data_IF_842601096909
#
_entry.id   IF_842601096909
#
_cell.length_a   1.000
_cell.length_b   1.000
_cell.length_c   1.000
_cell.angle_alpha   90.00
_cell.angle_beta   90.00
_cell.angle_gamma   90.00
#
_symmetry.space_group_name_H-M   'P 1'
#
loop_
_entity.id
_entity.type
_entity.pdbx_description
1 polymer ?
#
# COMPACT_ATOMS: atom_id res chain seq x y z
N UNK A 1 10.48 17.77 12.78
CA UNK A 1 9.12 18.54 12.51
C UNK A 1 8.58 19.12 14.20
N UNK A 2 7.41 19.96 13.57
CA UNK A 2 7.03 20.65 15.22
C UNK A 2 6.19 19.43 16.01
N UNK A 3 5.04 18.91 14.60
CA UNK A 3 3.97 18.26 15.00
C UNK A 3 4.54 16.95 15.79
N UNK A 4 5.71 16.25 15.19
CA UNK A 4 6.47 15.06 15.82
C UNK A 4 7.02 15.62 17.35
N UNK A 5 7.64 16.59 17.32
CA UNK A 5 7.51 17.01 19.10
C UNK A 5 6.63 17.22 19.62
N UNK A 6 5.63 17.60 19.12
CA UNK A 6 4.77 17.61 20.18
C UNK A 6 4.29 15.98 20.67
N UNK A 7 3.88 14.95 19.30
CA UNK A 7 3.35 13.64 19.91
C UNK A 7 4.48 13.24 20.80
N UNK A 8 5.27 13.54 20.85
CA UNK A 8 6.76 13.05 21.29
C UNK A 8 7.36 12.93 23.09
N UNK A 9 6.08 14.03 23.55
CA UNK A 9 5.75 14.36 24.87
C UNK A 9 4.79 13.47 25.27
N UNK A 10 4.04 12.64 24.17
CA UNK A 10 2.72 12.41 25.13
C UNK A 10 3.06 10.34 24.50
N UNK A 11 4.07 10.41 23.85
CA UNK A 11 4.43 8.86 23.32
C UNK A 11 4.18 7.95 24.39
N UNK A 12 3.00 6.70 24.20
CA UNK A 12 3.13 5.76 25.07
C UNK A 12 2.71 4.14 23.92
N UNK A 13 3.31 3.45 24.00
CA UNK A 13 2.84 2.00 23.53
C UNK A 13 1.98 1.36 22.84
N UNK A 14 1.20 1.96 23.87
CA UNK A 14 -0.30 1.39 24.81
C UNK A 14 -1.36 2.44 24.00
N UNK A 15 -1.09 3.31 22.95
CA UNK A 15 -1.81 4.55 22.41
C UNK A 15 -1.74 4.45 20.84
N UNK A 16 -2.62 4.76 20.24
CA UNK A 16 -2.56 4.98 19.05
C UNK A 16 -1.88 6.63 18.76
N UNK A 17 -0.77 6.90 18.24
CA UNK A 17 0.11 7.78 18.06
C UNK A 17 -0.04 8.16 16.72
N UNK A 18 -1.09 9.25 16.14
CA UNK A 18 -1.86 9.94 15.10
C UNK A 18 -1.23 11.20 14.87
N UNK A 19 -0.34 11.45 13.98
CA UNK A 19 -0.37 12.75 13.10
C UNK A 19 -1.40 12.72 11.95
N UNK A 20 -2.63 13.61 12.03
CA UNK A 20 -3.21 14.28 10.86
C UNK A 20 -2.67 15.57 10.38
N UNK A 21 -2.22 15.71 8.89
CA UNK A 21 -1.58 16.69 8.41
C UNK A 21 -2.65 17.22 7.30
N UNK A 22 -3.11 18.26 7.52
CA UNK A 22 -3.95 19.16 6.17
C UNK A 22 -2.83 20.10 5.59
N UNK A 23 -3.26 20.08 3.96
CA UNK A 23 -2.61 20.67 3.51
C UNK A 23 -3.36 21.48 2.12
N UNK A 24 -3.60 22.53 1.75
CA UNK A 24 -4.34 23.11 0.85
C UNK A 24 -3.25 23.51 -0.33
N UNK A 25 -1.97 23.38 -0.25
CA UNK A 25 -1.20 24.48 -0.85
C UNK A 25 0.61 23.41 -0.78
N UNK A 26 1.71 24.13 -1.51
CA UNK A 26 2.41 23.66 -1.75
C UNK A 26 3.83 23.81 -0.57
N UNK A 27 4.83 22.83 -0.61
CA UNK A 27 5.80 23.23 0.43
C UNK A 27 6.55 24.06 0.34
N UNK A 28 6.82 24.97 0.96
CA UNK A 28 7.58 26.28 0.54
C UNK A 28 9.43 26.30 1.20
N UNK A 29 8.97 25.39 2.64
CA UNK A 29 10.12 25.30 3.87
C UNK A 29 10.18 24.13 4.17
N UNK A 30 11.28 24.01 4.03
CA UNK A 30 11.57 22.97 5.00
C UNK A 30 11.42 21.42 3.64
N UNK A 31 11.62 19.97 4.60
CA UNK A 31 11.44 19.14 3.44
C UNK A 31 10.76 19.17 2.14
N UNK A 32 10.84 19.22 0.67
CA UNK A 32 10.26 19.78 -0.56
C UNK A 32 10.50 18.65 -1.52
N UNK A 33 10.75 17.27 -0.75
CA UNK A 33 11.22 16.34 -2.38
C UNK A 33 10.44 15.08 -1.64
N UNK A 34 9.51 14.17 -2.49
CA UNK A 34 8.98 12.74 -2.05
C UNK A 34 10.08 12.16 -1.36
N UNK A 35 11.13 12.03 -1.55
CA UNK A 35 12.00 11.28 -0.88
C UNK A 35 12.15 11.89 0.49
N UNK A 36 12.32 12.56 1.41
CA UNK A 36 12.87 13.24 2.71
C UNK A 36 11.65 13.35 3.10
N UNK A 37 10.13 13.38 2.57
CA UNK A 37 9.12 13.41 2.84
C UNK A 37 8.99 11.78 3.61
N UNK A 38 9.54 10.92 3.01
CA UNK A 38 9.33 9.35 2.74
C UNK A 38 10.11 8.90 4.29
N UNK A 39 11.62 9.61 3.83
CA UNK A 39 12.72 9.60 5.40
C UNK A 39 11.86 10.03 6.79
N UNK A 40 11.16 10.69 6.75
CA UNK A 40 10.04 11.90 7.83
C UNK A 40 9.35 10.77 8.35
N UNK A 41 8.53 9.84 7.02
CA UNK A 41 7.32 8.95 7.02
C UNK A 41 8.15 7.91 7.80
N UNK A 42 9.65 7.09 7.35
CA UNK A 42 10.03 6.08 8.12
C UNK A 42 10.62 6.41 9.25
N UNK A 43 11.20 7.71 9.84
CA UNK A 43 11.73 7.58 11.12
C UNK A 43 10.34 7.65 11.70
N UNK A 44 9.12 8.36 11.80
CA UNK A 44 8.51 7.94 12.40
C UNK A 44 7.25 7.00 12.66
N UNK A 45 7.60 6.62 11.62
CA UNK A 45 6.95 4.56 11.84
C UNK A 45 7.60 3.84 13.02
N UNK A 46 9.03 4.09 12.99
CA UNK A 46 10.21 3.44 14.13
C UNK A 46 9.81 3.74 15.40
N UNK A 47 8.81 5.15 15.91
CA UNK A 47 8.29 5.63 16.71
C UNK A 47 6.93 5.37 17.14
N UNK A 48 6.74 4.50 16.54
CA UNK A 48 5.37 3.93 16.48
C UNK A 48 4.10 5.33 15.96
N UNK A 49 4.68 6.44 15.31
CA UNK A 49 3.43 7.40 14.47
C UNK A 49 3.33 6.93 13.57
N UNK A 50 2.26 6.84 12.91
CA UNK A 50 1.31 7.20 11.73
C UNK A 50 1.29 8.69 11.13
N UNK A 51 1.55 8.66 10.06
CA UNK A 51 0.63 10.39 9.47
C UNK A 51 -0.50 10.03 8.37
N UNK A 52 -1.61 10.68 9.15
CA UNK A 52 -2.60 10.55 7.77
C UNK A 52 -2.39 11.86 7.30
N UNK A 53 -2.77 12.07 5.66
CA UNK A 53 -2.70 13.24 4.86
C UNK A 53 -3.49 13.31 4.13
N UNK A 54 -4.69 14.43 4.61
CA UNK A 54 -5.56 15.16 3.47
C UNK A 54 -5.39 16.45 2.83
N UNK A 55 -5.15 16.19 1.50
CA UNK A 55 -5.15 17.10 0.74
C UNK A 55 -6.28 17.85 0.43
N UNK A 56 -6.41 19.39 0.51
CA UNK A 56 -7.56 20.01 0.11
C UNK A 56 -7.35 21.09 -1.04
N UNK A 57 -8.28 20.62 -2.41
CA UNK A 57 -8.54 21.52 -3.35
C UNK A 57 -7.36 20.91 -4.18
N UNK A 58 -6.78 21.76 -5.31
CA UNK A 58 -5.71 21.24 -6.38
C UNK A 58 -4.59 21.77 -6.43
N UNK A 59 -4.33 23.07 -5.44
CA UNK A 59 -2.87 23.02 -5.37
C UNK A 59 -1.96 22.74 -4.18
N UNK A 60 -2.09 21.40 -3.44
CA UNK A 60 -1.35 21.00 -3.04
C UNK A 60 -0.37 20.38 -3.66
N UNK A 61 0.91 19.39 -2.94
CA UNK A 61 1.79 18.17 -3.48
C UNK A 61 1.37 17.24 -3.18
N UNK A 62 0.58 16.29 -3.86
CA UNK A 62 0.66 14.94 -3.94
C UNK A 62 1.24 14.19 -3.64
N UNK A 63 2.50 14.27 -4.52
CA UNK A 63 3.73 13.26 -3.94
C UNK A 63 4.06 13.59 -3.00
N UNK A 64 4.63 14.71 -2.49
CA UNK A 64 4.97 14.91 -0.69
C UNK A 64 4.27 13.82 0.30
N UNK A 65 2.81 14.33 0.35
CA UNK A 65 2.14 13.79 0.60
C UNK A 65 1.58 12.97 0.95
N UNK A 66 1.38 11.83 -0.06
CA UNK A 66 1.18 10.32 -0.48
C UNK A 66 2.87 9.61 0.24
N UNK A 67 3.93 10.29 -0.28
CA UNK A 67 5.06 9.48 0.50
C UNK A 67 5.13 9.71 1.99
N UNK A 68 5.03 10.68 2.79
CA UNK A 68 4.98 10.89 4.00
C UNK A 68 3.68 9.64 4.99
N UNK A 69 2.27 9.38 4.08
CA UNK A 69 1.48 9.09 4.49
C UNK A 69 2.17 7.50 4.58
N UNK A 70 2.50 7.36 3.46
CA UNK A 70 2.79 5.93 2.58
C UNK A 70 4.00 5.17 3.68
N UNK A 71 4.91 6.01 3.74
CA UNK A 71 6.41 5.89 4.60
C UNK A 71 5.92 5.31 6.38
N UNK A 72 4.97 6.04 6.92
CA UNK A 72 4.84 6.22 8.11
C UNK A 72 3.41 5.31 8.87
N UNK A 73 2.97 4.56 7.39
CA UNK A 73 1.94 3.40 7.46
C UNK A 73 0.56 4.27 8.31
N UNK A 74 0.33 5.33 8.13
CA UNK A 74 -0.88 5.92 7.88
C UNK A 74 -1.88 5.94 6.75
N UNK A 75 -2.80 7.36 6.87
CA UNK A 75 -3.89 6.99 5.40
C UNK A 75 -3.67 8.38 4.58
N UNK A 76 -3.66 8.17 3.24
CA UNK A 76 -3.95 9.49 2.36
C UNK A 76 -5.65 9.81 1.95
N UNK A 77 -5.89 11.35 1.80
CA UNK A 77 -7.18 11.59 1.02
C UNK A 77 -6.87 13.02 0.70
N UNK A 78 -7.74 12.73 -0.40
CA UNK A 78 -8.05 13.97 -1.57
C UNK A 78 -9.10 14.42 -1.21
N UNK A 79 -9.97 15.89 -1.11
CA UNK A 79 -10.83 16.06 -0.44
C UNK A 79 -10.80 17.15 -1.40
N UNK A 80 -11.73 17.10 -2.52
CA UNK A 80 -11.45 18.59 -3.71
C UNK A 80 -12.21 19.67 -3.18
N UNK A 81 -13.18 19.36 -2.21
CA UNK A 81 -14.03 20.83 -1.67
C UNK A 81 -13.98 20.70 -0.72
N UNK A 82 -13.70 22.37 0.40
CA UNK A 82 -14.00 22.29 2.00
C UNK A 82 -14.95 22.06 2.86
N UNK A 83 -16.21 21.69 1.98
CA UNK A 83 -17.23 21.45 2.65
C UNK A 83 -17.34 19.44 2.47
N UNK A 84 -16.73 18.96 2.06
CA UNK A 84 -16.09 17.40 2.18
C UNK A 84 -15.47 17.18 3.37
N UNK A 85 -14.77 18.31 3.90
CA UNK A 85 -13.33 18.12 4.42
C UNK A 85 -14.12 17.91 6.30
N UNK A 86 -15.23 17.77 6.78
CA UNK A 86 -15.54 17.42 7.96
C UNK A 86 -15.92 15.69 7.85
N UNK A 87 -16.40 15.25 6.70
CA UNK A 87 -16.44 14.28 6.36
C UNK A 87 -15.19 13.01 6.03
N UNK A 88 -14.19 14.08 5.72
CA UNK A 88 -13.16 13.33 5.93
C UNK A 88 -12.39 13.35 7.36
N UNK A 89 -12.47 14.27 8.21
CA UNK A 89 -12.00 14.03 9.31
C UNK A 89 -12.87 12.70 10.35
N UNK A 90 -14.21 13.30 9.71
CA UNK A 90 -15.12 11.98 10.85
C UNK A 90 -14.27 11.00 10.67
N UNK A 91 -14.52 10.48 9.26
CA UNK A 91 -13.60 8.51 8.75
C UNK A 91 -12.37 8.83 9.58
N UNK A 92 -11.59 9.19 9.25
CA UNK A 92 -10.41 9.60 10.56
C UNK A 92 -10.57 8.89 11.86
N UNK A 93 -11.23 9.79 12.23
CA UNK A 93 -11.24 9.69 13.86
C UNK A 93 -11.87 8.28 13.83
N UNK A 94 -12.80 7.96 12.93
CA UNK A 94 -13.39 6.59 12.79
C UNK A 94 -12.28 5.47 13.05
N UNK A 95 -11.70 5.35 11.79
CA UNK A 95 -10.00 4.79 11.57
C UNK A 95 -9.41 4.71 12.89
N UNK A 96 -8.78 5.68 13.73
CA UNK A 96 -8.29 5.84 15.12
C UNK A 96 -8.53 5.30 16.09
N UNK A 97 -9.98 5.12 16.23
CA UNK A 97 -10.87 4.85 17.41
C UNK A 97 -11.04 3.61 16.81
N UNK A 98 -11.06 3.04 16.18
CA UNK A 98 -11.02 1.39 15.06
C UNK A 98 -9.93 0.47 15.45
N UNK A 99 -8.58 1.07 15.90
CA UNK A 99 -7.72 0.30 16.05
C UNK A 99 -7.79 -0.98 16.74
N UNK A 100 -7.40 -2.14 16.65
CA UNK A 100 -7.51 -3.17 17.40
C UNK A 100 -6.21 -3.96 17.84
N UNK A 101 -5.42 -3.60 16.87
CA UNK A 101 -3.54 -4.18 16.92
C UNK A 101 -2.86 -3.09 16.66
N UNK A 102 -1.77 -2.96 17.17
CA UNK A 102 -0.98 -2.16 17.03
C UNK A 102 0.64 -2.84 16.78
N UNK A 103 1.73 -2.41 15.89
CA UNK A 103 2.80 -2.83 16.20
C UNK A 103 2.98 -4.21 15.76
N UNK A 104 1.97 -4.03 14.49
CA UNK A 104 2.25 -5.57 13.70
C UNK A 104 3.13 -6.12 13.26
N UNK A 105 4.10 -6.93 13.52
CA UNK A 105 5.13 -7.48 12.47
C UNK A 105 5.19 -8.61 12.54
N UNK A 106 5.17 -9.06 10.86
CA UNK A 106 5.20 -10.04 9.97
C UNK A 106 6.93 -10.68 10.22
N UNK A 107 7.27 -11.65 10.53
CA UNK A 107 8.20 -12.42 10.31
C UNK A 107 7.91 -13.39 8.95
N UNK A 108 8.68 -13.62 8.20
CA UNK A 108 8.42 -15.02 7.23
C UNK A 108 10.13 -15.32 6.90
N UNK A 109 9.73 -16.32 7.32
CA UNK A 109 10.97 -17.43 7.01
C UNK A 109 11.01 -18.65 5.90
N UNK A 110 11.36 -18.36 4.81
CA UNK A 110 11.52 -19.29 3.67
C UNK A 110 12.83 -20.72 3.71
N UNK A 111 12.35 -21.47 3.75
CA UNK A 111 13.00 -22.17 3.77
C UNK A 111 14.17 -22.81 2.95
N UNK A 112 15.23 -23.49 3.32
CA UNK A 112 16.04 -23.98 2.41
C UNK A 112 15.57 -24.46 0.72
N UNK A 113 16.46 -23.64 0.10
CA UNK A 113 16.25 -23.59 -1.49
C UNK A 113 15.20 -22.92 -1.74
N UNK A 114 14.48 -22.20 -1.21
CA UNK A 114 13.58 -20.89 -1.53
C UNK A 114 13.76 -19.63 -1.37
N UNK A 115 13.87 -18.79 -2.37
CA UNK A 115 14.63 -17.75 -2.21
C UNK A 115 13.27 -16.70 -2.69
N UNK A 116 13.31 -15.95 -1.16
CA UNK A 116 12.26 -14.44 -1.57
C UNK A 116 12.38 -13.60 -2.51
N UNK A 117 11.96 -13.47 -4.20
CA UNK A 117 12.38 -12.27 -4.86
C UNK A 117 11.84 -10.81 -4.38
N UNK A 118 11.05 -10.59 -4.69
CA UNK A 118 9.88 -9.21 -3.87
C UNK A 118 8.94 -9.47 -3.22
N UNK A 119 8.25 -8.28 -2.43
CA UNK A 119 7.26 -8.05 -2.07
C UNK A 119 6.67 -6.83 -3.01
N UNK A 120 5.21 -7.54 -3.42
CA UNK A 120 4.13 -6.61 -4.29
C UNK A 120 3.85 -5.80 -3.34
N UNK A 121 3.40 -4.65 -3.94
CA UNK A 121 2.77 -3.19 -3.12
C UNK A 121 3.19 -3.06 -1.76
N UNK A 122 3.73 -3.36 -0.80
CA UNK A 122 4.58 -2.81 -0.03
C UNK A 122 6.11 -3.41 0.38
N UNK A 123 6.44 -2.05 0.75
CA UNK A 123 8.07 -2.62 1.65
C UNK A 123 8.36 -3.43 2.74
N UNK A 124 9.28 -4.49 2.59
CA UNK A 124 9.45 -5.51 3.25
C UNK A 124 11.48 -5.22 3.30
N UNK A 125 11.69 -5.41 4.31
CA UNK A 125 13.40 -6.08 4.06
C UNK A 125 13.22 -7.58 4.26
N UNK A 126 14.32 -7.87 3.60
CA UNK A 126 14.61 -8.83 2.93
C UNK A 126 16.10 -9.02 3.48
N UNK A 127 16.63 -10.37 4.05
CA UNK A 127 17.74 -10.30 4.72
C UNK A 127 18.30 -12.08 4.02
N UNK A 128 18.37 -12.95 3.48
CA UNK A 128 18.72 -13.82 2.90
C UNK A 128 17.41 -14.46 2.87
N UNK A 129 17.31 -15.56 3.58
CA UNK A 129 15.78 -16.22 3.60
C UNK A 129 14.34 -15.51 4.52
N UNK A 130 15.01 -14.20 5.23
CA UNK A 130 14.16 -13.94 6.71
C UNK A 130 13.56 -12.98 5.59
N UNK A 131 12.13 -12.44 5.69
CA UNK A 131 11.41 -11.59 5.45
C UNK A 131 10.91 -10.96 6.40
N UNK A 132 10.98 -9.26 6.39
CA UNK A 132 10.28 -8.71 7.78
C UNK A 132 9.46 -7.69 7.42
N UNK A 133 8.24 -7.31 7.71
CA UNK A 133 7.15 -6.48 7.14
C UNK A 133 6.96 -6.11 8.87
N UNK A 134 6.34 -4.59 8.60
CA UNK A 134 5.81 -4.00 9.89
C UNK A 134 4.65 -3.21 9.21
N UNK A 135 3.38 -3.64 10.20
CA UNK A 135 2.60 -2.53 10.19
C UNK A 135 1.85 -2.19 11.18
N UNK A 136 1.91 -0.58 11.32
CA UNK A 136 1.94 0.21 12.14
C UNK A 136 0.65 -0.34 13.41
N UNK A 137 -0.56 -1.01 12.46
CA UNK A 137 -1.72 -0.36 12.87
C UNK A 137 -2.92 -1.65 12.13
N UNK A 138 -4.12 -2.26 12.95
CA UNK A 138 -5.18 -2.91 12.47
C UNK A 138 -6.06 -2.11 12.55
N UNK A 139 -7.08 -2.11 11.95
CA UNK A 139 -8.28 -1.59 12.53
C UNK A 139 -9.33 -2.96 12.50
N UNK A 140 -10.59 -2.84 13.61
CA UNK A 140 -11.34 -3.71 13.01
C UNK A 140 -12.36 -4.02 12.45
N UNK A 141 -12.46 -5.35 12.19
CA UNK A 141 -12.93 -5.42 10.52
C UNK A 141 -12.55 -5.58 9.39
N UNK A 142 -11.14 -4.95 9.69
CA UNK A 142 -10.06 -5.12 8.39
C UNK A 142 -9.34 -5.79 8.36
N UNK A 143 -9.02 -6.79 7.24
CA UNK A 143 -8.10 -7.53 6.41
C UNK A 143 -7.18 -7.11 5.78
N UNK A 144 -5.74 -7.27 6.31
CA UNK A 144 -4.12 -6.61 5.55
C UNK A 144 -3.71 -7.66 5.35
N UNK A 145 -2.94 -7.85 4.49
CA UNK A 145 -2.35 -8.67 3.31
C UNK A 145 -0.78 -8.43 3.20
N UNK A 146 0.08 -9.09 2.80
CA UNK A 146 1.41 -9.28 2.24
C UNK A 146 1.49 -10.31 1.34
N UNK A 147 1.73 -9.75 -0.04
CA UNK A 147 2.23 -10.05 -1.01
C UNK A 147 3.28 -10.80 -1.06
N UNK A 148 4.01 -11.92 -1.18
CA UNK A 148 5.36 -12.45 -1.15
C UNK A 148 5.58 -12.79 -2.56
N UNK A 149 6.40 -12.64 -3.70
CA UNK A 149 6.98 -13.39 -4.70
C UNK A 149 8.16 -14.38 -3.99
N UNK A 150 8.15 -15.34 -4.11
CA UNK A 150 9.26 -16.79 -3.74
C UNK A 150 9.17 -17.26 -5.00
N UNK A 151 10.82 -17.96 -5.39
CA UNK A 151 11.01 -19.00 -6.44
C UNK A 151 11.79 -19.92 -5.76
N UNK A 152 11.53 -21.13 -5.79
CA UNK A 152 12.11 -22.33 -5.31
C UNK A 152 11.54 -23.41 -6.35
N UNK A 153 13.06 -24.63 -6.55
CA UNK A 153 13.31 -25.22 -7.17
C UNK A 153 11.91 -26.39 -7.56
N UNK A 154 12.04 -26.59 -9.12
CA UNK A 154 11.11 -27.73 -9.14
C UNK A 154 10.74 -29.07 -8.23
N UNK A 155 10.00 -29.60 -7.49
CA UNK A 155 9.82 -30.47 -6.59
C UNK A 155 9.57 -31.45 -7.50
N UNK A 156 9.71 -32.88 -6.80
CA UNK A 156 9.14 -34.23 -7.62
C UNK A 156 7.57 -34.54 -7.33
N UNK A 157 7.28 -34.27 -8.06
CA UNK A 157 5.13 -34.74 -8.53
C UNK A 157 4.83 -35.71 -7.20
N UNK A 158 4.07 -35.15 -6.77
CA UNK A 158 3.24 -35.87 -5.71
C UNK A 158 4.20 -35.44 -4.21
N UNK A 159 5.07 -34.91 -4.31
CA UNK A 159 5.76 -34.76 -3.13
C UNK A 159 5.32 -33.02 -2.60
N UNK A 160 5.04 -33.28 -1.31
CA UNK A 160 4.52 -32.10 -0.41
C UNK A 160 5.79 -31.25 -0.02
N UNK A 161 6.34 -29.75 -0.49
CA UNK A 161 8.04 -29.17 -0.03
C UNK A 161 6.97 -27.87 1.05
N UNK A 162 7.76 -28.18 2.15
CA UNK A 162 7.92 -26.73 2.78
C UNK A 162 8.33 -25.62 1.93
N UNK A 163 7.42 -24.49 2.49
CA UNK A 163 8.00 -23.17 1.41
C UNK A 163 8.50 -22.23 2.95
N UNK A 164 7.68 -21.85 3.84
CA UNK A 164 8.27 -21.04 4.35
C UNK A 164 7.35 -20.98 5.75
N UNK A 165 8.00 -20.22 7.10
CA UNK A 165 7.33 -20.24 8.39
C UNK A 165 6.62 -18.65 8.59
N UNK A 166 5.60 -18.51 8.71
CA UNK A 166 5.30 -17.53 9.17
C UNK A 166 4.81 -16.80 10.68
N UNK A 167 5.51 -15.67 11.13
CA UNK A 167 5.52 -15.26 12.70
C UNK A 167 4.32 -14.05 12.53
N UNK A 168 3.45 -14.13 13.20
CA UNK A 168 3.10 -12.65 13.15
C UNK A 168 3.06 -12.46 14.76
N UNK A 169 3.49 -10.99 15.02
CA UNK A 169 3.81 -10.75 16.82
C UNK A 169 2.54 -9.12 16.58
N UNK A 170 1.79 -9.14 17.83
CA UNK A 170 1.22 -7.51 17.78
C UNK A 170 1.21 -6.87 18.84
N UNK A 171 0.74 -5.71 19.73
CA UNK A 171 0.07 -5.43 20.78
C UNK A 171 -1.26 -5.45 20.73
N UNK A 172 -1.88 -6.08 21.34
CA UNK A 172 -3.25 -6.30 21.61
C UNK A 172 -3.69 -4.94 22.15
N UNK A 173 -4.59 -4.40 21.11
CA UNK A 173 -5.01 -2.85 21.98
C UNK A 173 -6.34 -2.86 23.19
N UNK A 174 -6.83 -3.88 23.38
CA UNK A 174 -7.76 -3.90 24.16
C UNK A 174 -6.55 -4.32 25.80
N UNK A 175 -6.09 -5.35 25.30
CA UNK A 175 -5.38 -6.07 26.77
C UNK A 175 -4.24 -5.58 27.02
N UNK A 176 -3.45 -4.61 25.94
CA UNK A 176 -2.52 -3.68 26.31
C UNK A 176 -1.22 -5.16 26.56
N UNK A 177 -1.07 -6.14 25.93
CA UNK A 177 -0.36 -7.14 25.96
C UNK A 177 0.10 -7.72 24.34
N UNK A 178 0.96 -8.06 24.38
CA UNK A 178 1.89 -8.67 23.23
C UNK A 178 1.47 -10.09 22.40
N UNK A 179 0.66 -10.37 21.62
CA UNK A 179 0.65 -11.64 21.05
C UNK A 179 1.08 -12.20 20.16
N UNK A 180 1.12 -13.81 19.88
CA UNK A 180 1.79 -13.86 18.81
C UNK A 180 1.03 -14.90 18.10
N UNK A 181 1.27 -15.33 16.65
CA UNK A 181 0.60 -16.43 15.78
C UNK A 181 1.75 -16.87 15.34
N UNK A 182 1.44 -18.01 14.49
CA UNK A 182 2.93 -18.66 13.78
C UNK A 182 1.80 -19.33 12.99
N UNK A 183 2.03 -19.42 11.53
CA UNK A 183 1.84 -20.52 10.18
C UNK A 183 2.55 -21.25 9.62
N UNK A 184 2.59 -22.10 8.66
CA UNK A 184 3.40 -22.14 7.78
C UNK A 184 2.68 -22.97 6.12
N UNK A 185 3.47 -22.82 5.31
CA UNK A 185 3.00 -22.57 4.02
C UNK A 185 4.13 -23.70 3.52
N UNK A 186 3.65 -25.13 2.61
CA UNK A 186 4.02 -25.65 1.87
C UNK A 186 2.69 -25.74 -0.05
N UNK A 187 3.37 -26.51 -0.44
CA UNK A 187 3.37 -26.45 -1.58
C UNK A 187 3.16 -28.05 -2.27
N UNK A 188 2.35 -28.74 -3.17
CA UNK A 188 2.35 -30.03 -3.43
C UNK A 188 3.21 -29.84 -5.28
N UNK A 189 3.49 -30.27 -5.58
CA UNK A 189 4.54 -30.94 -7.05
C UNK A 189 3.15 -31.50 -7.60
N UNK A 190 2.91 -31.22 -8.98
CA UNK A 190 1.98 -31.92 -9.73
C UNK A 190 2.36 -31.60 -11.52
N UNK A 191 2.01 -32.81 -12.21
CA UNK A 191 2.01 -32.26 -13.44
C UNK A 191 0.97 -32.32 -14.17
N UNK A 192 0.24 -32.02 -13.60
CA UNK A 192 -1.24 -32.09 -13.85
C UNK A 192 -1.56 -30.34 -13.91
N UNK A 193 -1.90 -29.59 -15.44
CA UNK A 193 -2.35 -27.80 -15.78
C UNK A 193 -3.57 -28.13 -14.47
N UNK A 194 -4.66 -29.19 -14.90
CA UNK A 194 -5.53 -28.72 -14.01
C UNK A 194 -5.65 -28.32 -12.71
N UNK A 195 -5.42 -29.89 -11.84
CA UNK A 195 -5.03 -29.38 -10.53
C UNK A 195 -3.57 -27.94 -10.29
N UNK A 196 -2.82 -27.73 -10.79
CA UNK A 196 -2.28 -26.34 -10.76
C UNK A 196 -3.58 -25.44 -10.81
N UNK A 197 -4.26 -25.20 -11.58
CA UNK A 197 -5.16 -24.28 -11.62
C UNK A 197 -6.33 -24.08 -10.86
N UNK A 198 -6.88 -25.57 -10.42
CA UNK A 198 -7.44 -25.93 -9.35
C UNK A 198 -7.28 -25.41 -7.71
N UNK A 199 -5.64 -25.66 -7.81
CA UNK A 199 -5.24 -24.60 -6.31
C UNK A 199 -4.75 -23.36 -6.44
N UNK A 200 -5.01 -22.56 -7.83
CA UNK A 200 -4.50 -20.73 -7.40
C UNK A 200 -5.91 -20.89 -6.42
N UNK A 201 -4.92 -19.82 -5.67
CA UNK A 201 -6.08 -18.75 -5.06
C UNK A 201 -6.50 -17.68 -5.84
N UNK A 202 -7.91 -17.49 -5.89
CA UNK A 202 -8.33 -16.34 -6.43
C UNK A 202 -8.28 -14.87 -6.10
N UNK A 203 -8.40 -14.93 -4.67
CA UNK A 203 -8.22 -13.75 -4.16
C UNK A 203 -6.81 -13.20 -4.16
N UNK A 204 -5.69 -14.08 -4.07
CA UNK A 204 -4.45 -13.91 -4.18
C UNK A 204 -4.02 -13.33 -5.67
N UNK A 205 -4.50 -14.23 -6.48
CA UNK A 205 -4.45 -13.86 -8.24
C UNK A 205 -5.11 -11.96 -8.36
N UNK A 206 -6.01 -12.11 -8.13
CA UNK A 206 -6.48 -10.85 -8.21
C UNK A 206 -5.84 -9.53 -7.10
N UNK A 207 -5.38 -9.56 -5.81
CA UNK A 207 -4.51 -9.33 -5.52
C UNK A 207 -3.38 -9.01 -6.31
N UNK A 208 -2.56 -9.52 -6.71
CA UNK A 208 -1.45 -9.53 -7.52
C UNK A 208 -2.01 -8.35 -9.21
N UNK A 209 -2.41 -9.11 -9.32
CA UNK A 209 -3.18 -8.35 -10.81
C UNK A 209 -3.22 -6.63 -10.47
N UNK A 210 -4.19 -6.30 -9.23
CA UNK A 210 -4.20 -5.29 -8.80
C UNK A 210 -2.93 -4.17 -8.74
N UNK A 211 -1.75 -5.05 -7.84
CA UNK A 211 -0.71 -4.32 -7.72
C UNK A 211 0.55 -3.89 -8.77
N UNK A 212 0.09 -5.07 -9.88
CA UNK A 212 1.00 -4.91 -10.90
C UNK A 212 0.28 -3.74 -11.45
N UNK A 213 -1.03 -3.69 -11.62
CA UNK A 213 -1.69 -2.60 -12.15
C UNK A 213 -1.33 -1.52 -11.56
N UNK A 214 -1.08 -1.41 -10.19
CA UNK A 214 -0.80 0.24 -9.59
C UNK A 214 0.49 0.95 -9.65
N UNK A 215 1.27 -0.21 -10.01
CA UNK A 215 2.88 -0.03 -10.42
C UNK A 215 2.72 -0.03 -11.72
N UNK A 216 2.11 -0.05 -12.82
CA UNK A 216 2.27 0.28 -14.07
C UNK A 216 1.65 1.67 -14.42
N UNK A 217 0.47 2.26 -13.58
CA UNK A 217 -0.10 3.24 -13.32
C UNK A 217 0.65 4.54 -12.90
N UNK A 218 1.64 3.93 -11.70
CA UNK A 218 2.12 5.17 -11.05
C UNK A 218 3.91 5.15 -12.35
N UNK A 219 4.15 4.20 -13.27
CA UNK A 219 5.20 4.27 -14.01
C UNK A 219 4.63 5.55 -15.47
N UNK A 220 3.20 5.47 -15.79
CA UNK A 220 2.40 6.13 -16.55
C UNK A 220 2.23 8.01 -16.47
N UNK A 221 2.25 7.64 -14.71
CA UNK A 221 2.03 9.16 -14.31
C UNK A 221 3.46 9.76 -14.58
N UNK A 222 4.40 9.34 -14.04
CA UNK A 222 5.62 9.63 -13.99
C UNK A 222 6.16 9.59 -15.31
N UNK A 223 6.22 9.17 -16.67
CA UNK A 223 6.27 8.93 -17.92
C UNK A 223 5.72 10.65 -18.60
N UNK A 224 4.30 10.76 -18.21
CA UNK A 224 3.92 12.06 -18.28
C UNK A 224 4.26 12.84 -17.94
N UNK A 225 5.00 13.18 -16.29
CA UNK A 225 5.26 14.21 -15.56
C UNK A 225 6.35 14.33 -16.18
N UNK A 226 7.32 13.83 -16.67
CA UNK A 226 8.81 13.90 -17.68
C UNK A 226 8.39 14.25 -19.35
N UNK A 227 7.23 14.36 -19.55
CA UNK A 227 6.51 14.68 -20.67
C UNK A 227 7.05 13.88 -21.91
N UNK A 228 6.57 12.46 -21.66
CA UNK A 228 6.61 11.35 -22.51
C UNK A 228 5.13 10.94 -22.53
N UNK A 229 4.24 12.07 -22.67
CA UNK A 229 2.88 11.58 -22.69
C UNK A 229 2.34 10.32 -23.88
N UNK A 230 2.82 10.33 -24.98
CA UNK A 230 2.60 9.03 -25.59
C UNK A 230 3.14 7.79 -25.12
N UNK A 231 4.52 7.69 -24.17
CA UNK A 231 5.05 6.58 -23.57
C UNK A 231 4.07 6.47 -22.09
N UNK A 232 3.35 7.67 -21.53
CA UNK A 232 2.42 6.98 -20.43
C UNK A 232 1.21 6.70 -21.08
N UNK A 233 0.72 6.89 -22.20
CA UNK A 233 -0.45 6.47 -22.62
C UNK A 233 -0.18 5.05 -23.14
N UNK A 234 0.78 4.70 -23.92
CA UNK A 234 0.78 3.33 -24.04
C UNK A 234 1.14 2.04 -22.82
N UNK A 235 1.05 2.70 -21.85
CA UNK A 235 1.89 2.29 -20.43
C UNK A 235 0.62 2.04 -20.21
N UNK A 236 -0.75 2.99 -20.29
CA UNK A 236 -2.00 3.01 -19.72
C UNK A 236 -2.92 2.06 -20.30
N UNK A 237 -2.49 1.54 -22.01
CA UNK A 237 -3.37 1.15 -22.58
C UNK A 237 -3.22 -0.53 -22.40
N UNK A 238 -1.80 -0.67 -22.20
CA UNK A 238 -1.47 -2.17 -22.06
C UNK A 238 -1.61 -2.63 -20.48
N UNK A 239 -1.51 -1.69 -19.72
CA UNK A 239 -2.45 -2.17 -18.17
C UNK A 239 -4.29 -2.08 -18.27
N UNK A 240 -4.76 -1.49 -19.17
CA UNK A 240 -6.35 -1.93 -19.21
C UNK A 240 -6.24 -3.62 -20.29
N UNK A 241 -5.47 -3.74 -20.97
CA UNK A 241 -5.54 -4.81 -21.48
C UNK A 241 -5.49 -5.85 -20.51
N UNK A 242 -4.21 -5.96 -19.55
CA UNK A 242 -3.96 -6.47 -18.95
C UNK A 242 -4.94 -7.39 -17.90
N UNK A 243 -5.47 -6.20 -17.35
CA UNK A 243 -6.88 -6.58 -16.22
C UNK A 243 -8.00 -6.83 -16.67
N UNK A 244 -8.37 -6.47 -18.13
CA UNK A 244 -9.15 -7.00 -18.56
C UNK A 244 -8.83 -8.91 -18.99
N UNK A 245 -7.36 -9.64 -19.23
CA UNK A 245 -6.93 -10.27 -19.93
C UNK A 245 -7.17 -11.21 -18.37
N UNK A 246 -7.55 -10.75 -17.36
CA UNK A 246 -7.26 -11.43 -15.81
C UNK A 246 -8.20 -11.12 -14.96
N UNK A 247 -9.67 -10.99 -15.76
CA UNK A 247 -10.91 -10.88 -15.70
C UNK A 247 -10.85 -9.89 -13.75
N UNK A 248 -10.24 -9.10 -14.28
CA UNK A 248 -10.36 -8.13 -12.92
C UNK A 248 -11.88 -7.61 -12.93
N UNK A 249 -12.33 -7.77 -11.94
CA UNK A 249 -13.87 -7.55 -11.34
C UNK A 249 -14.72 -6.39 -11.32
N UNK A 250 -13.67 -5.34 -10.86
CA UNK A 250 -13.65 -4.87 -10.49
C UNK A 250 -12.83 -2.85 -11.43
N UNK A 251 -13.27 -2.31 -13.15
CA UNK A 251 -12.36 -1.55 -13.53
C UNK A 251 -13.23 -0.55 -13.55
N UNK A 252 -14.26 -0.28 -12.91
CA UNK A 252 -15.05 0.93 -12.49
C UNK A 252 -14.37 2.04 -12.47
N UNK A 253 -12.96 2.00 -11.60
CA UNK A 253 -12.14 2.91 -11.68
C UNK A 253 -11.69 3.34 -13.06
N UNK A 254 -11.20 2.23 -13.48
CA UNK A 254 -10.97 2.58 -15.20
C UNK A 254 -11.93 2.98 -15.88
N UNK A 255 -12.77 2.55 -15.65
CA UNK A 255 -14.04 2.96 -16.99
C UNK A 255 -14.14 4.45 -16.65
N UNK A 256 -14.69 5.16 -14.93
CA UNK A 256 -15.20 6.42 -14.98
C UNK A 256 -13.96 7.27 -15.14
N UNK A 257 -12.71 6.43 -14.84
CA UNK A 257 -11.16 7.27 -15.37
C UNK A 257 -11.16 7.12 -16.89
N UNK A 258 -11.97 6.59 -17.55
CA UNK A 258 -11.66 6.40 -19.35
C UNK A 258 -11.71 7.21 -20.23
N UNK A 259 -11.70 8.68 -19.57
CA UNK A 259 -11.21 10.04 -19.63
C UNK A 259 -9.37 9.98 -19.64
N UNK A 260 -8.93 8.97 -18.84
CA UNK A 260 -7.60 9.51 -18.50
C UNK A 260 -6.66 9.01 -19.81
N UNK A 261 -6.84 8.36 -20.85
CA UNK A 261 -6.08 8.57 -22.11
C UNK A 261 -6.01 9.87 -22.72
N UNK A 262 -7.55 9.93 -22.76
CA UNK A 262 -7.92 11.07 -23.96
C UNK A 262 -7.68 12.79 -22.90
N UNK A 263 -7.28 12.73 -21.39
CA UNK A 263 -7.09 13.64 -20.71
C UNK A 263 -5.36 13.71 -20.33
N UNK A 264 -4.70 12.43 -21.00
CA UNK A 264 -3.34 12.78 -21.19
C UNK A 264 -2.42 13.87 -21.96
N UNK A 265 -3.57 14.39 -22.56
CA UNK A 265 -3.08 15.13 -23.81
C UNK A 265 -3.49 16.80 -23.19
N UNK A 266 -4.39 17.20 -22.11
CA UNK A 266 -4.86 18.20 -21.54
C UNK A 266 -4.33 18.33 -20.20
N UNK A 267 -3.52 19.27 -20.45
CA UNK A 267 -2.81 19.87 -19.08
C UNK A 267 -4.25 21.03 -18.52
N UNK A 268 -3.10 21.03 -17.26
CA UNK A 268 -4.13 22.36 -16.27
C UNK A 268 -4.99 21.44 -15.15
N UNK A 269 -6.30 22.30 -14.78
CA UNK A 269 -6.74 21.76 -14.04
C UNK A 269 -7.57 20.38 -13.91
N UNK A 270 -8.21 19.76 -15.11
CA UNK A 270 -8.73 18.31 -15.14
C UNK A 270 -7.37 17.68 -14.93
N UNK A 271 -6.37 17.68 -15.87
CA UNK A 271 -5.44 16.64 -14.99
C UNK A 271 -5.09 16.41 -13.53
N UNK A 272 -4.79 17.90 -13.21
CA UNK A 272 -4.79 17.91 -11.30
C UNK A 272 -5.73 17.14 -10.77
N UNK A 273 -6.77 17.00 -11.07
CA UNK A 273 -8.11 16.36 -10.60
C UNK A 273 -7.48 14.66 -10.58
N UNK A 274 -7.48 14.40 -12.06
CA UNK A 274 -7.25 13.20 -12.43
C UNK A 274 -6.48 12.07 -11.72
N UNK A 275 -4.73 13.40 -11.62
CA UNK A 275 -3.91 12.48 -11.22
C UNK A 275 -3.74 12.42 -9.35
N UNK A 276 -4.37 13.36 -8.80
CA UNK A 276 -4.75 13.29 -7.01
C UNK A 276 -5.65 11.64 -7.08
N UNK A 277 -6.35 11.75 -7.57
CA UNK A 277 -7.73 10.66 -8.32
C UNK A 277 -6.74 9.34 -8.04
N UNK A 278 -5.91 9.44 -9.67
CA UNK A 278 -5.09 8.04 -9.49
C UNK A 278 -4.21 8.02 -7.94
N UNK A 279 -3.67 8.80 -7.67
CA UNK A 279 -2.57 8.77 -6.76
C UNK A 279 -3.47 8.36 -5.00
N UNK A 280 -4.74 8.71 -4.88
CA UNK A 280 -5.51 8.16 -3.42
C UNK A 280 -5.82 7.13 -4.34
N UNK A 281 -6.50 6.33 -5.26
CA UNK A 281 -6.96 4.80 -5.89
C UNK A 281 -5.71 3.81 -5.87
N UNK A 282 -4.48 4.20 -6.40
CA UNK A 282 -3.55 3.82 -5.93
C UNK A 282 -2.59 3.48 -4.42
N UNK A 283 -3.04 4.64 -3.49
CA UNK A 283 -2.51 4.39 -2.06
C UNK A 283 -3.40 3.33 -1.73
N UNK A 284 -4.71 3.05 -1.64
CA UNK A 284 -6.05 2.60 -0.95
C UNK A 284 -4.89 0.65 -2.02
N UNK A 285 -5.00 0.67 -2.94
CA UNK A 285 -4.20 -0.83 -3.48
C UNK A 285 -3.51 -1.24 -2.61
N UNK A 286 -2.41 -0.14 -2.62
CA UNK A 286 -0.77 -0.48 -2.34
C UNK A 286 -1.06 -0.38 -0.66
N UNK A 287 -2.11 -0.12 0.12
CA UNK A 287 -2.39 -0.64 1.37
C UNK A 287 -2.35 -1.71 1.59
N UNK A 288 -3.06 -2.41 0.49
CA UNK A 288 -2.82 -3.99 1.22
C UNK A 288 -3.93 -4.16 1.93
N UNK A 289 -5.15 -3.59 1.97
CA UNK A 289 -6.46 -3.86 2.75
C UNK A 289 -7.84 -4.49 1.75
N UNK A 290 -8.54 -5.34 2.61
CA UNK A 290 -9.80 -5.82 2.25
C UNK A 290 -10.67 -5.35 3.55
N UNK A 291 -11.90 -4.82 2.76
CA UNK A 291 -12.84 -4.81 3.56
C UNK A 291 -13.17 -6.13 4.61
#
# INVERSE_FOLDING_TARGET
SKGAAEIRKFLERGRVNRIILLSDGLANEGPSSPGELAELGASLIKEGVSVTTIGLGLDYNEDLMAALARKSDGNHMFVEKPEDLASAFGREFGNVMSVVAGNVNVAVTCEPGVRPVRALGREVSVAGQNVHAVLNQLYGGQTKYILLEVELEPGTVGTRTPVATVELSYLDMATKTTESLRGAVAVTATDSQALVTAGENREVMEAIVYQISAERNELAMRLRDEGKIEEGKRVLKENLKYLESNGAIDTSWYRDNGSVLLEMDQGGAEWGKIRKNMIKGQYQIKQQSAP
#
